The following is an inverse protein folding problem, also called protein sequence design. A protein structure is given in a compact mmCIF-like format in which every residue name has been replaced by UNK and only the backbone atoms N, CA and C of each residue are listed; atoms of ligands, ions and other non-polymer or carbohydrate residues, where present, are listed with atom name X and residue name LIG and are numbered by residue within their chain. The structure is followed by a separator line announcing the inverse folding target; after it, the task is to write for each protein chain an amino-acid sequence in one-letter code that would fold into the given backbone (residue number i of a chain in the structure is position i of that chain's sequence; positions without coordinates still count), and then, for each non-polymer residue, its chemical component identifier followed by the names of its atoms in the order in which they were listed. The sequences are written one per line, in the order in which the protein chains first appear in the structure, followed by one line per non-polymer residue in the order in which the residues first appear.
data_IF_793307590178
#
_entry.id   IF_793307590178
#
_cell.length_a   1.000
_cell.length_b   1.000
_cell.length_c   1.000
_cell.angle_alpha   90.00
_cell.angle_beta   90.00
_cell.angle_gamma   90.00
#
_symmetry.space_group_name_H-M   'P 1'
#
loop_
_entity.id
_entity.type
_entity.pdbx_description
1 polymer ?
#
# COMPACT_ATOMS: atom_id res chain seq x y z
N UNK A 1 -41.56 17.22 25.03
CA UNK A 1 -41.05 15.94 24.80
C UNK A 1 -40.65 16.02 23.52
N UNK A 2 -39.62 16.58 22.57
CA UNK A 2 -39.83 16.02 21.21
C UNK A 2 -38.50 15.52 21.44
N UNK A 3 -38.35 14.07 21.22
CA UNK A 3 -37.38 12.45 20.73
C UNK A 3 -36.36 12.56 19.88
N UNK A 4 -34.99 13.73 19.87
CA UNK A 4 -34.46 13.60 19.03
C UNK A 4 -33.58 12.30 18.84
N UNK A 5 -33.83 11.55 19.31
CA UNK A 5 -33.44 10.05 19.21
C UNK A 5 -33.63 9.13 18.44
N UNK A 6 -33.76 9.76 17.23
CA UNK A 6 -33.12 8.37 15.96
C UNK A 6 -32.32 8.39 15.26
N UNK A 7 -31.54 9.72 15.02
CA UNK A 7 -30.00 9.51 14.85
C UNK A 7 -30.10 7.87 14.82
N UNK A 8 -30.37 6.94 14.30
CA UNK A 8 -29.81 5.63 13.43
C UNK A 8 -28.57 5.99 12.95
N UNK A 9 -27.48 6.21 13.60
CA UNK A 9 -26.16 6.45 12.88
C UNK A 9 -26.33 5.11 11.74
N UNK A 10 -26.15 5.49 10.64
CA UNK A 10 -26.42 4.55 10.06
C UNK A 10 -25.23 3.54 9.17
N UNK A 11 -25.24 2.20 10.21
CA UNK A 11 -24.57 1.73 10.28
C UNK A 11 -24.11 0.79 8.43
N UNK A 12 -24.69 1.06 7.87
CA UNK A 12 -24.40 0.96 6.28
C UNK A 12 -24.24 2.13 5.48
N UNK A 13 -24.29 3.15 5.71
CA UNK A 13 -22.89 4.44 5.18
C UNK A 13 -21.98 4.09 4.40
N UNK A 14 -21.16 2.66 5.15
CA UNK A 14 -20.18 2.14 4.01
C UNK A 14 -20.09 1.16 3.67
N UNK A 15 -21.05 0.91 2.19
CA UNK A 15 -21.20 -0.17 1.55
C UNK A 15 -19.97 -1.15 2.29
N UNK A 16 -20.45 -2.69 2.04
CA UNK A 16 -19.71 -3.36 2.16
C UNK A 16 -18.83 -3.93 1.25
N UNK A 17 -19.14 -3.77 0.33
CA UNK A 17 -18.26 -3.31 -1.14
C UNK A 17 -17.21 -2.53 -1.45
N UNK A 18 -17.25 -1.53 -0.43
CA UNK A 18 -15.78 -0.29 -0.13
C UNK A 18 -15.09 -1.57 0.66
N UNK A 19 -15.10 -1.99 1.49
CA UNK A 19 -14.43 -2.96 2.97
C UNK A 19 -13.49 -3.78 1.58
N UNK A 20 -14.64 -4.93 1.01
CA UNK A 20 -14.20 -5.96 0.23
C UNK A 20 -13.22 -5.64 -0.77
N UNK A 21 -13.27 -4.30 -1.41
CA UNK A 21 -12.65 -3.87 -2.57
C UNK A 21 -10.93 -2.87 -1.90
N UNK A 22 -11.48 -2.13 -0.51
CA UNK A 22 -10.27 -1.75 0.09
C UNK A 22 -9.10 -2.96 0.49
N UNK A 23 -9.55 -4.03 1.12
CA UNK A 23 -8.21 -4.78 1.43
C UNK A 23 -7.47 -5.24 0.25
N UNK A 24 -7.98 -5.79 -0.68
CA UNK A 24 -6.81 -6.40 -1.82
C UNK A 24 -6.80 -5.19 -2.91
N UNK A 25 -6.96 -3.84 -2.41
CA UNK A 25 -6.45 -3.01 -3.18
C UNK A 25 -5.36 -2.22 -2.42
N UNK A 26 -5.29 -2.39 -1.00
CA UNK A 26 -4.50 -1.61 -0.28
C UNK A 26 -3.12 -3.14 -0.80
N UNK A 27 -3.13 -4.50 -0.57
CA UNK A 27 -2.42 -5.35 -0.59
C UNK A 27 -1.43 -5.08 -1.92
N UNK A 28 -2.48 -5.00 -3.05
CA UNK A 28 -2.06 -4.70 -4.55
C UNK A 28 -1.12 -3.50 -4.54
N UNK A 29 -1.66 -2.26 -4.28
CA UNK A 29 -0.85 -1.09 -4.10
C UNK A 29 0.51 -1.38 -3.07
N UNK A 30 0.69 -2.25 -2.06
CA UNK A 30 1.68 -2.14 -1.48
C UNK A 30 2.60 -3.23 -2.72
N UNK A 31 2.70 -3.91 -3.50
CA UNK A 31 2.98 -5.30 -4.01
C UNK A 31 3.66 -4.16 -5.07
N UNK A 32 2.71 -3.57 -6.01
CA UNK A 32 3.18 -2.54 -7.18
C UNK A 32 4.30 -1.89 -6.85
N UNK A 33 4.02 -1.14 -5.62
CA UNK A 33 5.08 -0.29 -5.29
C UNK A 33 6.30 -0.99 -5.05
N UNK A 34 6.64 -1.81 -4.25
CA UNK A 34 8.05 -3.00 -3.93
C UNK A 34 8.30 -3.26 -5.60
N UNK A 35 7.41 -3.68 -6.78
CA UNK A 35 7.96 -4.08 -7.53
C UNK A 35 8.28 -2.52 -8.90
N UNK A 36 7.69 -1.82 -8.26
CA UNK A 36 8.04 -0.79 -9.69
C UNK A 36 9.85 -0.47 -8.39
N UNK A 37 9.42 0.02 -7.38
CA UNK A 37 10.85 0.12 -6.61
C UNK A 37 11.97 -0.95 -7.10
N UNK A 38 11.35 -2.00 -7.31
CA UNK A 38 12.64 -3.32 -7.69
C UNK A 38 13.22 -3.43 -9.01
N UNK A 39 12.25 -2.59 -9.85
CA UNK A 39 12.27 -2.31 -11.29
C UNK A 39 13.32 -1.40 -11.11
N UNK A 40 13.29 0.02 -10.62
CA UNK A 40 13.96 1.11 -10.28
C UNK A 40 15.33 0.95 -9.93
N UNK A 41 15.45 -0.07 -8.61
CA UNK A 41 16.83 -0.39 -8.22
C UNK A 41 17.28 -1.15 -9.32
N UNK A 42 16.84 -2.38 -10.01
CA UNK A 42 17.64 -3.36 -10.65
C UNK A 42 18.26 -2.64 -12.52
N UNK A 43 17.77 -0.96 -12.46
CA UNK A 43 17.69 -0.41 -13.67
C UNK A 43 19.01 0.47 -13.11
N UNK A 44 18.97 0.79 -12.11
CA UNK A 44 20.20 1.90 -11.07
C UNK A 44 21.57 0.88 -11.24
N UNK A 45 22.52 1.85 -11.73
CA UNK A 45 23.75 1.63 -12.03
C UNK A 45 24.62 1.16 -10.62
N UNK A 46 25.62 0.22 -10.32
CA UNK A 46 26.04 -0.03 -9.06
C UNK A 46 26.79 0.90 -8.36
N UNK A 47 27.18 1.80 -9.13
CA UNK A 47 27.81 3.09 -8.58
C UNK A 47 26.46 3.73 -7.44
N UNK A 48 25.36 4.19 -8.27
CA UNK A 48 24.44 4.85 -7.89
C UNK A 48 23.65 4.32 -6.83
N UNK A 49 23.89 2.90 -6.66
CA UNK A 49 23.21 2.58 -5.54
C UNK A 49 23.88 2.42 -4.44
N UNK A 50 25.07 2.53 -4.46
CA UNK A 50 26.21 2.88 -3.18
C UNK A 50 26.25 4.31 -3.20
N UNK A 51 25.96 5.59 -3.99
CA UNK A 51 25.62 6.43 -3.30
C UNK A 51 25.05 7.11 -2.35
N UNK A 52 23.92 6.09 -2.47
CA UNK A 52 22.36 5.86 -1.97
C UNK A 52 22.91 5.09 -0.51
N UNK A 53 24.05 4.45 -0.08
CA UNK A 53 23.93 3.57 0.65
C UNK A 53 23.39 2.78 0.89
N UNK A 54 22.98 1.77 -0.16
CA UNK A 54 22.46 0.54 -0.94
C UNK A 54 23.50 -0.88 -1.83
N UNK A 55 23.23 -1.54 -0.68
CA UNK A 55 24.33 -2.34 -1.36
C UNK A 55 23.62 -3.41 -2.24
N UNK A 56 24.32 -4.03 -3.48
CA UNK A 56 23.26 -4.79 -4.56
C UNK A 56 23.19 -5.98 -3.27
N UNK A 57 23.89 -6.27 -3.05
CA UNK A 57 23.18 -7.37 -1.97
C UNK A 57 21.98 -7.48 -0.24
N UNK A 58 21.66 -6.20 -0.14
CA UNK A 58 20.73 -5.45 -0.01
C UNK A 58 19.56 -5.91 -0.81
N UNK A 59 19.33 -5.93 -2.41
CA UNK A 59 18.14 -5.69 -3.34
C UNK A 59 18.00 -7.08 -3.53
N UNK A 60 19.32 -8.19 -3.08
CA UNK A 60 19.09 -9.53 -3.58
C UNK A 60 18.36 -10.41 -2.28
N UNK A 61 18.83 -9.92 -1.10
CA UNK A 61 18.56 -10.59 0.23
C UNK A 61 17.12 -10.44 0.65
N UNK A 62 16.08 -9.91 -0.47
CA UNK A 62 14.76 -9.65 0.00
C UNK A 62 14.39 -11.04 -1.36
N UNK A 63 15.07 -11.58 -1.66
CA UNK A 63 14.35 -12.81 -2.80
C UNK A 63 13.88 -13.86 -2.25
#
# INVERSE_FOLDING_TARGET
MEFYENRSARPFKESPFRLICQLPYRMWKSWRLRTLTRRALSRLDKAQLRDIGLTCEDVNRFK
#
